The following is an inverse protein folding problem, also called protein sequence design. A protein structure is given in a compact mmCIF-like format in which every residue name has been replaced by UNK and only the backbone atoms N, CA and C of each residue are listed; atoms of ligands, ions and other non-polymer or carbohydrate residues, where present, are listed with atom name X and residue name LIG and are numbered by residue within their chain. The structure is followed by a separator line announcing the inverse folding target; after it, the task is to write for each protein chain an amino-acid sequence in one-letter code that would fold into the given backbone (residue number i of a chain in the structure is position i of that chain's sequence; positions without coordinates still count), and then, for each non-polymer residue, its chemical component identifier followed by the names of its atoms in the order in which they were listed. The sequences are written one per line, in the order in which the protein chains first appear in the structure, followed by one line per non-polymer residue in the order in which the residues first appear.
data_IF_444475864305
#
_entry.id   IF_444475864305
#
_cell.length_a   1.000
_cell.length_b   1.000
_cell.length_c   1.000
_cell.angle_alpha   90.00
_cell.angle_beta   90.00
_cell.angle_gamma   90.00
#
_symmetry.space_group_name_H-M   'P 1'
#
loop_
_entity.id
_entity.type
_entity.pdbx_description
1 polymer ?
#
# COMPACT_ATOMS: atom_id res chain seq x y z
N UNK A 1 -22.30 0.76 -9.59
CA UNK A 1 -22.40 2.38 -10.32
C UNK A 1 -21.32 2.13 -11.59
N UNK A 2 -22.07 2.38 -12.87
CA UNK A 2 -21.23 2.20 -14.28
C UNK A 2 -20.10 3.54 -13.67
N UNK A 3 -18.85 3.45 -14.73
CA UNK A 3 -17.90 4.00 -14.66
C UNK A 3 -17.76 5.63 -14.67
N UNK A 4 -19.16 5.90 -15.67
CA UNK A 4 -19.19 7.04 -15.48
C UNK A 4 -19.90 7.99 -14.66
N UNK A 5 -20.87 7.51 -13.53
CA UNK A 5 -21.38 7.78 -13.03
C UNK A 5 -20.03 8.14 -11.39
N UNK A 6 -19.48 7.06 -11.33
CA UNK A 6 -18.44 6.53 -10.39
C UNK A 6 -17.48 7.84 -10.64
N UNK A 7 -17.28 8.35 -11.82
CA UNK A 7 -16.14 9.66 -11.99
C UNK A 7 -16.95 10.63 -11.91
N UNK A 8 -17.80 10.93 -12.49
CA UNK A 8 -18.63 12.06 -11.84
C UNK A 8 -19.02 12.59 -10.21
N UNK A 9 -19.21 11.42 -9.72
CA UNK A 9 -19.33 11.54 -7.90
C UNK A 9 -18.07 11.54 -6.87
N UNK A 10 -16.79 11.05 -8.21
CA UNK A 10 -15.37 11.79 -7.54
C UNK A 10 -14.92 13.03 -8.08
N UNK A 11 -15.28 13.60 -8.49
CA UNK A 11 -14.95 15.17 -9.56
C UNK A 11 -15.91 15.91 -8.54
N UNK A 12 -17.19 15.52 -8.00
CA UNK A 12 -18.07 16.39 -6.98
C UNK A 12 -17.81 16.15 -5.77
N UNK A 13 -17.09 15.31 -5.21
CA UNK A 13 -16.32 14.90 -4.05
C UNK A 13 -15.31 15.84 -3.83
N UNK A 14 -13.81 15.92 -5.00
CA UNK A 14 -13.26 16.76 -4.86
C UNK A 14 -13.26 18.07 -5.38
N UNK A 15 -14.00 18.50 -5.97
CA UNK A 15 -14.80 20.27 -5.88
C UNK A 15 -15.39 20.48 -4.33
N UNK A 16 -16.11 19.83 -3.71
CA UNK A 16 -16.97 19.82 -2.53
C UNK A 16 -15.69 20.19 -1.23
N UNK A 17 -14.45 19.39 -1.31
CA UNK A 17 -13.32 19.12 -0.67
C UNK A 17 -12.62 20.90 -1.12
N UNK A 18 -11.72 20.62 -2.02
CA UNK A 18 -11.08 21.88 -2.61
C UNK A 18 -11.91 23.18 -2.39
N UNK A 19 -13.14 23.40 -2.15
CA UNK A 19 -14.03 24.36 -2.08
C UNK A 19 -13.49 25.23 -0.59
N UNK A 20 -12.77 24.09 0.01
CA UNK A 20 -12.42 24.06 1.62
C UNK A 20 -13.87 24.33 2.70
N UNK A 21 -15.54 24.25 2.47
CA UNK A 21 -15.96 24.30 3.27
C UNK A 21 -16.69 22.97 3.60
N UNK A 22 -16.29 22.20 3.49
CA UNK A 22 -16.56 21.23 4.33
C UNK A 22 -15.87 19.71 3.73
N UNK A 23 -15.88 19.06 5.08
CA UNK A 23 -15.40 17.51 5.34
C UNK A 23 -15.85 16.89 4.91
N UNK A 24 -15.47 15.10 4.27
CA UNK A 24 -15.89 14.25 3.55
C UNK A 24 -15.29 12.98 4.27
N UNK A 25 -16.49 12.12 4.67
CA UNK A 25 -16.08 11.09 5.28
C UNK A 25 -16.59 10.06 4.34
N UNK A 26 -15.53 9.22 3.76
CA UNK A 26 -15.89 8.45 2.84
C UNK A 26 -15.93 7.20 3.09
N UNK A 27 -16.58 5.86 3.26
CA UNK A 27 -15.96 4.07 3.22
C UNK A 27 -16.26 3.93 2.17
N UNK A 28 -15.28 2.98 1.30
CA UNK A 28 -15.26 2.60 0.35
C UNK A 28 -14.29 1.10 0.29
N UNK A 29 -14.88 0.30 -0.16
CA UNK A 29 -13.18 -0.96 -0.82
C UNK A 29 -12.88 -0.91 -2.23
N UNK A 30 -12.56 0.20 -2.68
CA UNK A 30 -12.36 0.91 -4.58
C UNK A 30 -10.86 1.49 -3.53
N UNK A 31 -10.04 1.01 -3.06
CA UNK A 31 -8.53 1.88 -3.04
C UNK A 31 -8.05 2.77 -3.29
N UNK A 32 -8.50 2.71 -5.00
CA UNK A 32 -7.73 3.70 -5.96
C UNK A 32 -9.13 4.85 -5.51
N UNK A 33 -10.11 4.97 -6.04
CA UNK A 33 -11.12 5.97 -5.10
C UNK A 33 -10.95 6.49 -3.78
N UNK A 34 -10.04 6.05 -2.97
CA UNK A 34 -10.10 6.80 -1.58
C UNK A 34 -8.93 7.41 -1.77
N UNK A 35 -7.74 6.80 -2.18
CA UNK A 35 -6.67 7.70 -3.20
C UNK A 35 -6.69 9.14 -3.74
N UNK A 36 -7.94 8.84 -4.40
CA UNK A 36 -7.91 9.82 -6.04
C UNK A 36 -8.99 11.01 -5.03
N UNK A 37 -9.52 11.08 -3.48
CA UNK A 37 -10.24 12.08 -2.85
C UNK A 37 -10.12 12.80 -1.52
N UNK A 38 -9.20 11.08 -0.87
CA UNK A 38 -9.13 11.20 0.47
C UNK A 38 -7.22 11.77 0.64
N UNK A 39 -7.12 12.50 1.57
CA UNK A 39 -5.93 12.80 2.28
C UNK A 39 -5.26 11.89 3.32
N UNK A 40 -6.43 11.87 3.82
CA UNK A 40 -6.32 10.70 5.57
C UNK A 40 -7.08 9.57 5.15
N UNK A 41 -6.48 8.59 5.97
CA UNK A 41 -7.23 6.91 5.90
C UNK A 41 -7.12 6.40 7.39
N UNK A 42 -8.30 5.80 7.46
CA UNK A 42 -8.25 5.02 8.65
C UNK A 42 -8.85 3.46 7.98
N UNK A 43 -7.81 2.71 8.01
CA UNK A 43 -7.88 1.11 7.83
C UNK A 43 -8.45 0.36 8.84
N UNK A 44 -9.48 -0.45 8.67
CA UNK A 44 -10.41 -1.54 9.41
C UNK A 44 -9.88 -2.63 8.72
N UNK A 45 -9.85 -3.66 9.86
CA UNK A 45 -9.99 -5.27 9.45
C UNK A 45 -10.53 -5.84 10.18
N UNK A 46 -11.14 -6.64 10.31
CA UNK A 46 -12.75 -7.37 11.45
C UNK A 46 -12.86 -6.83 12.60
N UNK A 47 -13.39 -5.56 12.22
CA UNK A 47 -13.18 -4.46 13.61
C UNK A 47 -12.24 -3.92 14.22
N UNK A 48 -11.10 -3.68 14.28
CA UNK A 48 -9.85 -3.42 14.30
C UNK A 48 -9.60 -2.50 13.38
N UNK A 49 -9.10 -1.34 14.27
CA UNK A 49 -8.00 -0.98 13.83
C UNK A 49 -6.66 -1.18 13.27
N UNK A 50 -6.46 -1.10 11.66
CA UNK A 50 -4.91 -1.40 11.35
C UNK A 50 -4.44 -0.53 10.82
N UNK A 51 -4.37 0.68 10.74
CA UNK A 51 -3.74 1.46 9.97
C UNK A 51 -4.64 2.68 9.86
N UNK A 52 -3.78 4.24 10.49
CA UNK A 52 -4.30 5.63 10.37
C UNK A 52 -3.41 6.09 10.15
N UNK A 53 -4.07 7.79 9.39
CA UNK A 53 -2.82 8.82 9.06
C UNK A 53 -2.99 9.39 7.48
N UNK A 54 -2.21 9.83 7.24
CA UNK A 54 -2.48 10.69 5.89
C UNK A 54 -1.65 9.55 4.51
N UNK A 55 -2.48 9.50 3.69
CA UNK A 55 -2.06 8.46 2.55
C UNK A 55 -0.59 8.61 2.03
N UNK A 56 -0.24 10.19 2.20
CA UNK A 56 1.10 10.03 1.96
C UNK A 56 2.48 9.58 2.34
N UNK A 57 2.41 9.84 4.25
CA UNK A 57 3.14 8.95 5.05
C UNK A 57 3.37 8.29 5.69
N UNK A 58 2.02 6.85 4.99
CA UNK A 58 1.79 5.51 5.20
C UNK A 58 2.82 5.26 3.91
N UNK A 59 2.76 6.05 2.66
CA UNK A 59 3.08 5.06 1.45
C UNK A 59 4.94 5.62 1.53
N UNK A 60 4.83 6.16 2.28
CA UNK A 60 6.60 7.19 2.58
C UNK A 60 7.13 5.71 3.41
N UNK A 61 6.83 5.08 3.91
CA UNK A 61 7.62 4.02 4.63
C UNK A 61 7.86 3.40 3.46
N UNK A 62 7.95 2.68 2.96
CA UNK A 62 7.73 1.56 1.44
C UNK A 62 8.51 2.39 0.22
N UNK A 63 9.45 3.45 0.58
CA UNK A 63 10.19 3.58 -1.37
C UNK A 63 10.81 2.02 -1.80
N UNK A 64 10.45 1.85 -2.97
CA UNK A 64 11.38 0.94 -3.44
C UNK A 64 11.82 1.51 -5.16
N UNK A 65 12.88 0.89 -5.36
CA UNK A 65 12.83 1.05 -6.86
C UNK A 65 12.72 -0.10 -7.51
N UNK A 66 11.74 0.11 -8.45
CA UNK A 66 11.36 -1.29 -9.42
C UNK A 66 11.75 -1.01 -10.71
N UNK A 67 13.10 -2.22 -10.88
CA UNK A 67 13.78 -2.55 -12.40
C UNK A 67 12.80 -3.41 -13.12
N UNK A 68 13.03 -2.85 -14.70
CA UNK A 68 12.83 -3.72 -15.49
C UNK A 68 14.12 -4.52 -16.11
N UNK A 69 14.35 -6.11 -15.60
CA UNK A 69 15.49 -6.85 -16.26
C UNK A 69 14.96 -8.05 -17.06
N UNK A 70 15.68 -7.59 -18.21
CA UNK A 70 15.54 -8.06 -19.75
C UNK A 70 16.65 -9.98 -19.97
N UNK A 71 17.92 -9.52 -18.56
CA UNK A 71 18.80 -10.67 -18.92
C UNK A 71 19.41 -10.47 -17.28
N UNK A 72 19.95 -11.97 -16.79
CA UNK A 72 20.38 -12.02 -15.42
C UNK A 72 19.63 -11.22 -14.40
N UNK A 73 18.22 -11.85 -14.28
CA UNK A 73 17.78 -11.53 -13.42
C UNK A 73 17.88 -12.07 -11.78
N UNK A 74 18.22 -13.62 -12.10
CA UNK A 74 18.18 -14.49 -11.08
C UNK A 74 19.27 -14.35 -10.19
N UNK A 75 20.76 -13.91 -11.12
CA UNK A 75 22.22 -13.21 -10.36
C UNK A 75 21.99 -11.89 -10.11
N UNK A 76 20.92 -11.20 -10.40
CA UNK A 76 20.98 -9.71 -10.05
C UNK A 76 20.38 -9.86 -8.83
N UNK A 77 19.13 -10.46 -8.34
CA UNK A 77 18.33 -10.66 -7.44
C UNK A 77 18.94 -11.46 -6.32
N UNK A 78 19.78 -12.27 -6.35
CA UNK A 78 21.05 -13.02 -5.50
C UNK A 78 22.09 -12.31 -5.00
N UNK A 79 22.38 -11.34 -5.84
CA UNK A 79 23.75 -10.74 -5.33
C UNK A 79 23.28 -9.14 -4.76
N UNK A 80 21.99 -8.72 -5.35
CA UNK A 80 21.08 -7.94 -4.20
C UNK A 80 20.94 -7.99 -2.63
N UNK A 81 20.57 -9.14 -2.81
CA UNK A 81 19.95 -10.09 -1.49
C UNK A 81 21.04 -9.87 -0.61
N UNK A 82 22.63 -10.81 -1.31
CA UNK A 82 23.26 -11.22 -0.01
C UNK A 82 24.14 -9.91 0.24
N UNK A 83 23.89 -8.41 -0.62
CA UNK A 83 24.45 -7.15 0.27
C UNK A 83 23.55 -6.56 1.00
N UNK A 84 22.04 -7.51 1.64
CA UNK A 84 21.20 -6.93 2.31
C UNK A 84 20.02 -6.33 1.56
N UNK A 85 19.86 -5.91 0.43
CA UNK A 85 18.65 -5.40 -0.14
C UNK A 85 17.39 -6.68 0.06
N UNK A 86 16.04 -5.62 0.40
CA UNK A 86 14.94 -6.55 0.34
C UNK A 86 14.83 -6.33 -1.02
N UNK A 87 14.50 -7.57 -1.74
CA UNK A 87 13.90 -7.74 -2.73
C UNK A 87 12.80 -8.39 -3.16
N UNK A 88 11.70 -8.06 -3.77
CA UNK A 88 10.89 -8.58 -4.54
C UNK A 88 10.33 -8.78 -5.79
N UNK A 89 10.63 -10.01 -6.54
CA UNK A 89 10.33 -10.25 -8.15
C UNK A 89 9.34 -10.81 -8.51
N UNK A 90 8.67 -10.34 -9.53
CA UNK A 90 7.74 -10.51 -10.43
C UNK A 90 8.22 -11.40 -11.60
N UNK A 91 8.86 -11.98 -12.33
CA UNK A 91 9.19 -12.15 -13.66
C UNK A 91 10.39 -11.39 -13.78
N UNK A 92 9.76 -10.42 -14.78
CA UNK A 92 11.34 -9.60 -15.20
C UNK A 92 10.70 -8.31 -14.36
N UNK A 93 10.39 -7.97 -13.68
CA UNK A 93 9.77 -6.76 -12.70
C UNK A 93 10.67 -6.95 -11.46
N UNK A 94 11.10 -6.65 -11.17
CA UNK A 94 12.04 -6.76 -9.59
C UNK A 94 11.89 -5.08 -8.34
N UNK A 95 11.55 -4.84 -7.49
CA UNK A 95 11.21 -4.18 -6.61
C UNK A 95 12.11 -4.27 -5.55
N UNK A 96 13.23 -3.28 -5.02
CA UNK A 96 13.94 -2.82 -4.37
C UNK A 96 14.08 -1.99 -3.40
N UNK A 97 14.11 -2.37 -2.22
CA UNK A 97 13.43 -1.50 -0.95
C UNK A 97 14.80 -0.63 -1.06
N UNK A 98 14.21 0.69 -1.20
CA UNK A 98 14.80 2.17 -1.42
C UNK A 98 15.18 3.00 -0.26
N UNK A 99 16.36 1.96 0.80
CA UNK A 99 16.62 2.40 2.17
C UNK A 99 17.26 2.97 2.56
N UNK A 100 18.41 3.60 1.20
CA UNK A 100 19.35 4.09 1.52
C UNK A 100 19.95 5.20 0.31
N UNK A 101 20.36 6.60 0.49
CA UNK A 101 20.40 7.52 -0.28
C UNK A 101 20.80 7.16 -1.32
N UNK A 102 21.48 5.66 -1.88
CA UNK A 102 22.48 5.52 -2.93
C UNK A 102 22.13 4.27 -3.45
N UNK A 103 20.79 3.38 -3.23
CA UNK A 103 19.65 2.42 -3.73
C UNK A 103 20.29 2.18 -5.48
N UNK A 104 19.79 3.28 -6.08
CA UNK A 104 19.77 3.44 -7.61
C UNK A 104 21.72 3.22 -8.03
N UNK A 105 22.36 3.64 -7.49
CA UNK A 105 23.95 3.43 -7.90
C UNK A 105 24.66 1.81 -7.09
N UNK A 106 23.79 1.56 -6.20
CA UNK A 106 23.99 -0.20 -5.92
C UNK A 106 23.46 -1.32 -6.64
N UNK A 107 22.24 -0.84 -7.15
CA UNK A 107 21.06 -1.43 -8.22
C UNK A 107 21.56 -1.66 -9.52
N UNK A 108 22.77 -0.71 -10.37
CA UNK A 108 23.43 -0.26 -11.55
C UNK A 108 24.81 -1.31 -10.89
N UNK A 109 25.80 -0.92 -10.02
CA UNK A 109 26.95 -1.91 -9.82
C UNK A 109 26.58 -2.80 -9.94
N UNK A 110 25.36 -4.05 -9.09
CA UNK A 110 25.59 -4.85 -9.15
C UNK A 110 24.91 -5.10 -10.13
N UNK A 111 24.41 -4.73 -11.12
CA UNK A 111 23.58 -5.01 -12.69
C UNK A 111 24.95 -4.97 -13.08
N UNK A 112 26.13 -4.12 -13.50
CA UNK A 112 27.05 -4.55 -13.89
C UNK A 112 27.67 -5.43 -14.08
N UNK A 113 28.16 -5.85 -12.47
CA UNK A 113 29.00 -6.83 -11.93
C UNK A 113 28.13 -8.44 -12.75
N UNK A 114 26.85 -8.64 -12.47
CA UNK A 114 26.68 -9.87 -13.26
C UNK A 114 26.19 -10.29 -14.88
N UNK A 115 26.38 -8.81 -15.14
CA UNK A 115 25.80 -8.82 -16.52
C UNK A 115 24.45 -8.61 -16.63
N UNK A 116 23.93 -8.46 -16.10
CA UNK A 116 22.01 -8.09 -16.50
C UNK A 116 22.07 -6.63 -17.10
N UNK A 117 20.76 -6.98 -17.73
CA UNK A 117 20.08 -5.65 -18.31
C UNK A 117 18.92 -5.30 -17.89
N UNK A 118 19.36 -4.33 -17.25
CA UNK A 118 18.18 -3.09 -17.21
C UNK A 118 17.70 -2.34 -18.12
N UNK A 119 16.36 -2.35 -18.20
CA UNK A 119 15.31 -1.92 -19.83
C UNK A 119 14.88 -0.37 -19.15
N UNK A 120 14.38 -0.48 -17.69
CA UNK A 120 13.41 0.43 -16.92
C UNK A 120 14.30 0.78 -15.34
N UNK A 121 14.06 1.63 -15.10
CA UNK A 121 14.31 1.73 -13.82
C UNK A 121 13.25 3.47 -13.31
N UNK A 122 12.84 3.40 -12.27
CA UNK A 122 12.31 4.41 -11.72
C UNK A 122 11.71 4.02 -9.96
N UNK A 123 11.51 5.34 -9.17
CA UNK A 123 11.44 4.88 -7.98
C UNK A 123 9.91 4.33 -7.99
N UNK A 124 9.39 3.57 -7.66
CA UNK A 124 7.85 2.71 -7.42
C UNK A 124 7.45 3.84 -6.47
N UNK A 125 6.38 4.54 -6.29
CA UNK A 125 4.81 4.72 -5.29
C UNK A 125 4.22 3.43 -5.28
N UNK A 126 4.18 3.13 -4.28
CA UNK A 126 3.29 2.04 -3.80
C UNK A 126 1.75 2.69 -3.50
N UNK A 127 0.96 2.08 -4.24
CA UNK A 127 -0.40 2.05 -4.31
C UNK A 127 -1.10 2.17 -2.92
N UNK A 128 -2.38 2.54 -2.50
CA UNK A 128 -2.64 2.26 -1.12
C UNK A 128 -3.19 0.79 -0.96
N UNK A 129 -3.79 -0.24 -2.03
CA UNK A 129 -3.81 -1.30 -2.24
C UNK A 129 -2.27 -1.91 -1.38
N UNK A 130 -1.16 -1.47 -2.06
CA UNK A 130 0.12 -2.72 -1.82
C UNK A 130 0.56 -1.85 -0.22
N UNK A 131 -0.04 -0.75 0.32
CA UNK A 131 0.10 -0.94 1.76
C UNK A 131 -1.01 -1.90 2.19
N UNK A 132 -1.98 -1.81 1.92
CA UNK A 132 -2.80 -2.35 2.28
C UNK A 132 -2.40 -4.20 2.94
N UNK A 133 -2.12 -4.62 1.62
CA UNK A 133 -1.59 -5.75 1.39
C UNK A 133 -0.09 -6.07 2.22
N UNK A 134 0.38 -5.28 2.71
CA UNK A 134 1.61 -4.73 3.00
C UNK A 134 1.35 -5.20 4.96
N UNK A 135 0.22 -4.24 5.24
CA UNK A 135 0.08 -4.15 6.54
C UNK A 135 -0.59 -5.66 6.98
N UNK A 136 -1.71 -5.81 5.97
CA UNK A 136 -2.20 -7.59 6.53
C UNK A 136 -1.01 -8.71 6.19
N UNK A 137 -0.22 -8.32 5.53
CA UNK A 137 0.95 -9.39 5.81
C UNK A 137 1.49 -9.67 7.26
N UNK A 138 1.97 -8.14 7.31
CA UNK A 138 2.37 -7.67 8.74
C UNK A 138 1.54 -8.01 9.78
N UNK A 139 0.26 -8.42 9.99
CA UNK A 139 -0.85 -8.64 10.70
C UNK A 139 -0.82 -10.56 10.76
N UNK A 140 -0.22 -10.73 10.13
CA UNK A 140 0.06 -12.43 9.81
C UNK A 140 -1.08 -13.03 9.31
N UNK A 141 -1.51 -12.57 8.31
CA UNK A 141 -2.36 -12.70 6.98
C UNK A 141 -2.43 -13.28 5.71
N UNK A 142 -2.44 -14.16 5.36
CA UNK A 142 -1.62 -15.04 3.69
C UNK A 142 -2.93 -13.85 2.97
N UNK A 143 -2.46 -12.99 2.43
CA UNK A 143 -3.52 -12.28 0.72
C UNK A 143 -3.13 -12.53 -0.20
N UNK A 144 -3.53 -12.72 -0.87
CA UNK A 144 -3.25 -12.67 -2.97
C UNK A 144 -3.52 -11.45 -3.44
N UNK A 145 -4.70 -11.12 -2.74
CA UNK A 145 -5.23 -9.90 -3.21
C UNK A 145 -6.32 -9.15 -2.33
N UNK A 146 -6.77 -7.78 -2.15
CA UNK A 146 -7.05 -7.13 -1.93
C UNK A 146 -8.99 -7.63 -1.79
N UNK A 147 -9.36 -8.13 -2.99
CA UNK A 147 -10.32 -8.54 -3.37
C UNK A 147 -10.69 -9.91 -2.40
N UNK A 148 -9.78 -11.01 -2.25
CA UNK A 148 -10.04 -12.05 -1.14
C UNK A 148 -10.04 -11.73 0.23
N UNK A 149 -9.93 -10.50 0.83
CA UNK A 149 -10.00 -9.96 1.91
C UNK A 149 -11.65 -9.08 1.76
N UNK A 150 -11.88 -8.79 1.17
CA UNK A 150 -13.27 -8.34 0.82
C UNK A 150 -14.73 -9.14 1.05
N UNK A 151 -14.69 -10.24 0.17
CA UNK A 151 -15.09 -11.56 -0.50
C UNK A 151 -15.22 -12.24 1.09
N UNK A 152 -14.65 -12.43 1.83
CA UNK A 152 -15.11 -13.05 3.76
C UNK A 152 -16.32 -12.84 3.69
N UNK A 153 -17.33 -13.47 4.00
CA UNK A 153 -18.08 -13.35 4.76
C UNK A 153 -17.90 -12.41 6.54
N UNK A 154 -18.33 -11.41 6.38
CA UNK A 154 -18.66 -10.47 7.58
C UNK A 154 -19.19 -11.23 8.62
N UNK A 155 -18.66 -12.24 9.27
CA UNK A 155 -19.80 -12.81 10.66
C UNK A 155 -19.45 -11.39 11.53
N UNK A 156 -20.60 -11.44 11.64
CA UNK A 156 -21.18 -9.65 12.33
C UNK A 156 -20.95 -10.01 13.88
N UNK A 157 -19.86 -10.19 14.58
CA UNK A 157 -19.47 -10.76 16.03
C UNK A 157 -20.21 -8.96 16.01
N UNK A 158 -21.33 -9.30 17.21
CA UNK A 158 -21.89 -7.74 18.04
C UNK A 158 -20.25 -7.51 18.82
N UNK A 159 -19.77 -6.53 18.49
CA UNK A 159 -19.13 -5.60 19.60
C UNK A 159 -19.72 -5.64 21.10
N UNK A 160 -19.51 -6.37 21.76
CA UNK A 160 -19.87 -6.01 23.44
C UNK A 160 -19.30 -4.91 23.95
N UNK A 161 -20.53 -3.65 23.59
CA UNK A 161 -20.46 -2.72 24.32
C UNK A 161 -19.26 -2.74 26.00
N UNK A 162 -18.21 -2.17 26.12
CA UNK A 162 -17.79 -1.81 26.85
C UNK A 162 -18.71 -1.61 28.55
N UNK A 163 -18.35 -2.34 29.04
CA UNK A 163 -19.38 -2.09 30.60
C UNK A 163 -18.97 -1.08 31.09
N UNK A 164 -20.05 -0.53 31.41
CA UNK A 164 -19.94 1.23 32.39
C UNK A 164 -19.63 1.15 33.16
N UNK A 165 -18.52 1.78 32.98
CA UNK A 165 -17.88 2.01 35.01
C UNK A 165 -18.55 2.28 35.67
N UNK A 166 -19.13 1.71 36.70
CA UNK A 166 -20.14 1.90 37.75
C UNK A 166 -19.03 2.92 38.10
N UNK A 167 -20.12 3.96 39.16
CA UNK A 167 -20.00 5.08 39.65
C UNK A 167 -20.21 4.21 41.07
N UNK A 168 -18.60 4.46 41.76
CA UNK A 168 -18.90 4.30 43.47
C UNK A 168 -19.27 5.77 44.22
N UNK A 169 -20.28 6.15 44.63
CA UNK A 169 -20.65 6.89 45.41
C UNK A 169 -20.27 6.43 46.61
N UNK A 170 -19.88 6.91 47.90
CA UNK A 170 -19.92 7.41 49.08
C UNK A 170 -18.98 8.36 49.87
#
# INVERSE_FOLDING_TARGET
LDAKTREFMISTLNTMVNEGQRSVLMASHLMEDVERVCENIVLLHKGKLAAQGRIEDLKAIDKEVEIHVWGGATRLEELLRDRGFKVRREGRVMRVANTEEHTTTHILQAASEVGAQIRRMHEYEASLEDLFLAIMENLGYEVKSSDDLLSSPIEARRVDAPESLGGGAA
#
